data_IF_965987608646
#
_entry.id   IF_965987608646
#
_cell.length_a   1.000
_cell.length_b   1.000
_cell.length_c   1.000
_cell.angle_alpha   90.00
_cell.angle_beta   90.00
_cell.angle_gamma   90.00
#
_symmetry.space_group_name_H-M   'P 1'
#
loop_
_entity.id
_entity.type
_entity.pdbx_description
1 polymer ?
#
# COMPACT_ATOMS: atom_id res chain seq x y z
N UNK A 1 -10.67 -17.13 10.02
CA UNK A 1 -12.06 -15.72 9.88
C UNK A 1 -11.67 -15.61 8.29
N UNK A 2 -13.10 -15.58 7.56
CA UNK A 2 -13.14 -15.55 5.83
C UNK A 2 -12.46 -14.41 5.48
N UNK A 3 -12.46 -12.88 6.45
CA UNK A 3 -12.89 -11.57 6.16
C UNK A 3 -11.29 -11.38 6.71
N UNK A 4 -9.71 -12.04 7.12
CA UNK A 4 -8.67 -11.74 7.81
C UNK A 4 -7.76 -11.38 6.30
N UNK A 5 -7.31 -10.26 5.63
CA UNK A 5 -6.48 -10.27 5.03
C UNK A 5 -4.90 -10.58 5.19
N UNK A 6 -4.67 -11.03 4.21
CA UNK A 6 -3.09 -11.38 4.10
C UNK A 6 -1.79 -10.78 3.84
N UNK A 7 -1.07 -10.07 4.19
CA UNK A 7 0.05 -9.20 4.39
C UNK A 7 1.53 -9.53 3.89
N UNK A 8 2.10 -9.31 2.90
CA UNK A 8 3.21 -9.40 3.14
C UNK A 8 4.25 -8.32 2.17
N UNK A 9 5.34 -7.99 2.49
CA UNK A 9 6.25 -6.97 2.25
C UNK A 9 7.08 -7.26 0.52
N UNK A 10 7.22 -8.41 0.36
CA UNK A 10 8.02 -8.70 -1.26
C UNK A 10 9.34 -8.46 -0.96
N UNK A 11 10.37 -8.66 -2.02
CA UNK A 11 9.93 -10.34 -2.96
C UNK A 11 9.97 -11.83 -1.44
N UNK A 12 8.66 -12.30 -2.03
CA UNK A 12 8.86 -13.48 -0.99
C UNK A 12 9.83 -14.31 -1.62
N UNK A 13 10.30 -15.27 -1.06
CA UNK A 13 11.47 -16.13 -1.19
C UNK A 13 10.92 -17.88 -0.99
N UNK A 14 10.14 -18.02 0.59
CA UNK A 14 10.25 -19.43 0.53
C UNK A 14 8.67 -19.04 2.15
N UNK A 15 8.49 -18.08 2.30
CA UNK A 15 7.90 -17.35 3.21
C UNK A 15 6.15 -17.99 3.64
N UNK A 16 5.70 -17.48 1.92
CA UNK A 16 4.02 -17.68 1.67
C UNK A 16 4.63 -18.77 0.18
N UNK A 17 3.40 -19.80 0.27
CA UNK A 17 3.10 -20.43 -0.64
C UNK A 17 2.49 -19.52 -2.13
N UNK A 18 2.89 -19.63 -3.42
CA UNK A 18 2.39 -19.73 -4.16
C UNK A 18 0.73 -19.49 -4.53
N UNK A 19 0.32 -20.33 -3.76
CA UNK A 19 -1.44 -20.82 -3.85
C UNK A 19 -1.96 -19.71 -3.04
N UNK A 20 -1.11 -19.29 -2.04
CA UNK A 20 -2.26 -17.85 -1.69
C UNK A 20 -2.18 -17.16 -2.29
N UNK A 21 -1.50 -16.70 -3.59
CA UNK A 21 -2.20 -15.50 -4.52
C UNK A 21 -3.91 -15.72 -5.27
N UNK A 22 -4.43 -17.35 -4.89
CA UNK A 22 -5.46 -17.15 -5.81
C UNK A 22 -6.19 -17.10 -4.47
N UNK A 23 -6.19 -16.75 -2.80
CA UNK A 23 -6.72 -16.53 -2.02
C UNK A 23 -6.98 -15.72 -2.26
N UNK A 24 -8.36 -15.08 -2.01
CA UNK A 24 -9.29 -13.77 -2.25
C UNK A 24 -8.68 -12.65 -0.58
N UNK A 25 -7.95 -13.02 0.43
CA UNK A 25 -7.24 -12.63 1.08
C UNK A 25 -6.06 -11.89 0.78
N UNK A 26 -5.75 -12.43 -0.15
CA UNK A 26 -3.93 -11.67 -0.59
C UNK A 26 -4.32 -10.57 -0.70
N UNK A 27 -4.32 -9.75 -0.02
CA UNK A 27 -3.92 -8.07 -0.06
C UNK A 27 -2.36 -7.55 -0.23
N UNK A 28 -1.58 -8.02 -0.27
CA UNK A 28 -0.19 -7.95 -0.22
C UNK A 28 0.07 -7.32 -1.81
N UNK A 29 -0.80 -7.48 -3.14
CA UNK A 29 -0.41 -6.97 -4.17
C UNK A 29 -1.12 -5.28 -4.11
N UNK A 30 -2.17 -4.93 -3.42
CA UNK A 30 -2.65 -3.92 -3.01
C UNK A 30 -1.94 -3.00 -2.09
N UNK A 31 -1.01 -4.50 -1.00
CA UNK A 31 -0.30 -2.93 0.08
C UNK A 31 0.73 -2.47 -0.97
N UNK A 32 1.28 -3.25 -2.06
CA UNK A 32 2.66 -2.61 -2.66
C UNK A 32 2.19 -1.51 -3.41
N UNK A 33 0.39 -1.35 -4.03
CA UNK A 33 0.61 -0.42 -5.52
C UNK A 33 0.06 0.94 -4.10
N UNK A 34 -0.66 0.98 -2.65
CA UNK A 34 -0.69 1.56 -1.94
C UNK A 34 0.55 1.87 -1.27
N UNK A 35 1.68 1.53 -1.00
CA UNK A 35 2.78 1.93 -1.06
C UNK A 35 3.49 3.26 -1.94
N UNK A 36 2.90 2.97 -3.08
CA UNK A 36 3.12 3.97 -4.50
C UNK A 36 3.00 5.59 -3.71
N UNK A 37 1.11 5.62 -3.45
CA UNK A 37 0.42 6.55 -3.19
C UNK A 37 1.00 7.14 -1.81
N UNK A 38 1.08 5.92 -0.70
CA UNK A 38 1.70 6.78 0.60
C UNK A 38 3.17 7.72 -0.05
N UNK A 39 4.20 7.18 -0.64
CA UNK A 39 5.35 7.20 -0.90
C UNK A 39 5.05 8.72 -1.64
N UNK A 40 4.18 9.01 -2.22
CA UNK A 40 3.84 10.17 -3.25
C UNK A 40 2.94 11.29 -2.23
N UNK A 41 2.06 11.24 -1.05
CA UNK A 41 1.62 11.54 -0.30
C UNK A 41 2.48 12.30 1.01
N UNK A 42 3.64 11.45 0.85
CA UNK A 42 4.74 11.85 2.04
C UNK A 42 5.58 13.01 1.45
N UNK A 43 5.94 12.46 -0.03
CA UNK A 43 6.76 13.85 -0.58
C UNK A 43 6.11 14.84 -0.92
N UNK A 44 4.43 14.69 -1.46
CA UNK A 44 4.08 16.14 -1.78
C UNK A 44 3.93 16.86 -0.03
N UNK A 45 3.66 15.93 0.93
CA UNK A 45 3.87 16.80 2.06
C UNK A 45 4.77 17.68 2.68
N UNK A 46 5.94 16.82 2.23
CA UNK A 46 7.19 17.30 2.33
C UNK A 46 7.48 18.56 2.05
N UNK A 47 7.55 18.82 0.39
CA UNK A 47 7.52 19.39 -0.46
C UNK A 47 6.29 21.17 -0.24
N UNK A 48 5.39 21.09 0.37
CA UNK A 48 3.93 21.91 0.55
C UNK A 48 3.16 21.70 -0.55
N UNK A 49 3.00 20.60 -1.05
CA UNK A 49 2.14 20.21 -2.39
C UNK A 49 0.98 20.49 -1.93
N UNK A 50 0.04 21.09 -2.28
CA UNK A 50 -1.50 20.67 -2.11
C UNK A 50 -1.85 19.44 -2.52
N UNK A 51 -2.46 18.69 -1.69
CA UNK A 51 -3.42 17.77 -2.33
C UNK A 51 -4.51 18.03 -3.22
N UNK A 52 -4.62 17.61 -4.57
CA UNK A 52 -5.04 17.57 -6.29
C UNK A 52 -6.34 17.28 -5.50
N UNK A 53 -6.71 16.31 -4.75
CA UNK A 53 -8.59 15.67 -3.87
C UNK A 53 -8.77 17.02 -3.36
N UNK A 54 -8.18 17.24 -2.30
CA UNK A 54 -8.60 17.90 -1.10
C UNK A 54 -8.77 19.17 -1.30
N UNK A 55 -7.17 19.98 -1.95
CA UNK A 55 -6.78 21.22 -1.61
C UNK A 55 -6.06 21.60 -0.20
N UNK A 56 -6.12 20.61 0.61
CA UNK A 56 -4.86 20.69 1.94
C UNK A 56 -3.59 20.29 1.64
N UNK A 57 -2.83 21.28 2.01
CA UNK A 57 -1.43 21.34 2.38
C UNK A 57 -0.93 20.97 3.98
N UNK A 58 -0.88 19.54 4.31
CA UNK A 58 -0.83 18.85 5.35
C UNK A 58 1.13 19.52 6.26
N UNK A 59 1.68 19.83 5.49
CA UNK A 59 2.41 20.56 6.26
C UNK A 59 3.51 22.12 5.66
N UNK A 60 2.94 22.45 5.22
CA UNK A 60 3.34 23.63 4.64
C UNK A 60 3.59 24.48 6.02
#
# INVERSE_FOLDING_TARGET
>A
KSNMAVLHPLPRINEISRDVDLDSRAAYFEQVQNGVYVRMALLMSFMGLEDPLTGECILG
#
